data_IF_334858937446
#
_entry.id   IF_334858937446
#
_cell.length_a   1.000
_cell.length_b   1.000
_cell.length_c   1.000
_cell.angle_alpha   90.00
_cell.angle_beta   90.00
_cell.angle_gamma   90.00
#
_symmetry.space_group_name_H-M   'P 1'
#
loop_
_entity.id
_entity.type
_entity.pdbx_description
1 polymer ?
#
# COMPACT_ATOMS: atom_id res chain seq x y z
N UNK A 1 31.09 -11.87 39.46
CA UNK A 1 31.67 -11.32 38.47
C UNK A 1 30.58 -11.71 37.71
N UNK A 2 29.29 -10.76 37.38
CA UNK A 2 28.15 -10.71 36.57
C UNK A 2 28.46 -10.08 35.42
N UNK A 3 28.48 -11.34 33.86
CA UNK A 3 27.93 -10.77 32.71
C UNK A 3 26.72 -10.41 32.39
N UNK A 4 26.33 -9.57 32.59
CA UNK A 4 25.03 -9.57 31.55
C UNK A 4 25.10 -9.29 30.24
N UNK A 5 24.91 -9.86 29.02
CA UNK A 5 24.96 -9.88 27.53
C UNK A 5 23.77 -9.57 27.01
N UNK A 6 23.60 -7.93 27.01
CA UNK A 6 22.46 -6.88 26.11
C UNK A 6 23.00 -6.64 24.46
N UNK A 7 22.33 -7.99 23.65
CA UNK A 7 22.56 -7.90 22.64
C UNK A 7 22.11 -6.38 22.24
N UNK A 8 22.74 -5.31 21.06
CA UNK A 8 22.39 -4.15 21.04
C UNK A 8 21.48 -4.58 19.37
N UNK A 9 20.04 -4.41 19.80
CA UNK A 9 19.20 -4.00 18.59
C UNK A 9 19.87 -2.95 17.80
N UNK A 10 20.62 -3.02 16.47
CA UNK A 10 20.83 -1.77 15.50
C UNK A 10 19.52 -1.37 15.29
N UNK A 11 19.90 -0.04 15.45
CA UNK A 11 18.37 0.94 15.09
C UNK A 11 18.61 0.68 13.35
N UNK A 12 16.97 0.31 12.87
CA UNK A 12 17.05 0.57 11.38
C UNK A 12 17.44 2.06 10.86
N UNK A 13 18.27 2.43 9.53
CA UNK A 13 18.00 3.27 9.17
C UNK A 13 16.70 4.18 8.58
N UNK A 14 16.96 5.42 9.36
CA UNK A 14 15.35 6.49 9.39
C UNK A 14 15.39 6.85 7.87
N UNK A 15 14.18 6.21 7.02
CA UNK A 15 14.05 6.70 5.40
C UNK A 15 14.29 8.53 5.35
N UNK A 16 15.26 8.74 4.80
CA UNK A 16 15.60 10.16 4.13
C UNK A 16 14.53 10.22 2.87
N UNK A 17 13.68 11.88 3.37
CA UNK A 17 12.91 11.75 2.63
C UNK A 17 13.57 12.80 1.52
N UNK A 18 13.61 12.29 0.35
CA UNK A 18 13.67 13.05 -0.91
C UNK A 18 13.28 12.87 -2.49
N UNK A 19 11.92 14.01 -2.24
CA UNK A 19 11.05 13.68 -3.35
C UNK A 19 12.54 13.46 -5.08
N UNK A 20 12.95 12.67 -5.21
CA UNK A 20 13.25 12.24 -6.71
C UNK A 20 13.46 10.75 -7.09
N UNK A 21 12.85 10.35 -7.92
CA UNK A 21 13.77 9.77 -9.14
C UNK A 21 15.49 9.49 -9.29
N UNK A 22 16.04 9.62 -8.29
CA UNK A 22 17.49 9.68 -9.34
C UNK A 22 17.77 8.18 -8.59
N UNK A 23 18.77 7.70 -9.69
CA UNK A 23 19.34 6.35 -10.64
C UNK A 23 20.63 5.94 -9.11
N UNK A 24 19.76 5.36 -7.67
CA UNK A 24 20.97 4.92 -6.95
C UNK A 24 20.27 4.82 -5.20
N UNK A 25 19.31 4.70 -5.28
CA UNK A 25 18.51 4.50 -4.06
C UNK A 25 17.65 3.31 -4.51
N UNK A 26 18.22 1.73 -3.59
CA UNK A 26 17.19 0.60 -3.66
C UNK A 26 15.98 0.95 -2.95
N UNK A 27 15.36 1.75 -2.97
CA UNK A 27 13.58 1.90 -2.83
C UNK A 27 13.07 2.80 -3.92
N UNK A 28 12.27 2.63 -3.78
CA UNK A 28 11.32 3.29 -5.22
C UNK A 28 10.14 4.10 -3.88
N UNK A 29 10.64 5.52 -3.40
CA UNK A 29 9.73 6.30 -2.91
C UNK A 29 8.87 7.42 -3.86
N UNK A 30 7.18 7.36 -3.90
CA UNK A 30 6.66 7.90 -4.22
C UNK A 30 5.85 9.20 -3.77
N UNK A 31 5.72 9.96 -4.23
CA UNK A 31 4.81 11.20 -3.94
C UNK A 31 3.34 11.94 -4.44
N UNK A 32 2.57 11.83 -4.43
CA UNK A 32 1.33 12.30 -4.67
C UNK A 32 1.20 12.67 -5.96
N UNK A 33 1.83 13.33 -7.17
CA UNK A 33 1.60 13.95 -8.23
C UNK A 33 2.59 13.43 -9.10
N UNK A 34 2.77 12.06 -8.69
CA UNK A 34 3.51 10.94 -10.26
C UNK A 34 2.27 10.86 -10.72
N UNK A 35 2.14 10.93 -12.58
CA UNK A 35 1.56 9.66 -12.96
C UNK A 35 1.99 8.12 -12.80
N UNK A 36 1.22 7.43 -12.35
CA UNK A 36 1.77 6.22 -11.91
C UNK A 36 1.51 5.44 -13.20
N UNK A 37 2.65 4.94 -13.51
CA UNK A 37 2.81 4.01 -14.51
C UNK A 37 2.93 2.30 -14.17
N UNK A 38 3.56 1.97 -12.67
CA UNK A 38 3.25 1.03 -11.95
C UNK A 38 3.05 0.53 -11.05
N UNK A 39 2.83 -0.11 -10.34
CA UNK A 39 2.35 -0.75 -8.56
C UNK A 39 4.01 -1.72 -8.85
N UNK A 40 3.47 -2.11 -7.42
CA UNK A 40 4.72 -3.18 -6.81
C UNK A 40 3.80 -4.30 -7.14
N UNK A 41 4.26 -5.51 -7.85
CA UNK A 41 2.85 -7.04 -8.07
C UNK A 41 3.07 -7.56 -6.33
N UNK A 42 2.29 -7.63 -6.28
CA UNK A 42 1.21 -8.47 -5.28
C UNK A 42 1.28 -9.98 -5.47
N UNK A 43 1.43 -11.29 -4.66
CA UNK A 43 1.38 -12.01 -5.69
C UNK A 43 2.61 -13.43 -5.51
N UNK A 44 1.74 -14.51 -5.54
CA UNK A 44 2.84 -15.82 -5.42
C UNK A 44 3.38 -16.18 -6.96
N UNK A 45 4.44 -16.84 -6.83
CA UNK A 45 4.76 -17.27 -7.75
C UNK A 45 4.17 -18.44 -8.41
N UNK A 46 3.70 -17.92 -10.05
CA UNK A 46 3.21 -18.73 -10.62
C UNK A 46 1.48 -18.87 -10.47
N UNK A 47 1.19 -17.84 -9.74
CA UNK A 47 -0.44 -17.37 -9.54
C UNK A 47 -1.24 -16.61 -9.79
N UNK A 48 0.00 -15.68 -10.35
CA UNK A 48 -0.45 -14.37 -10.80
C UNK A 48 -0.35 -12.66 -10.08
N UNK A 49 -0.58 -11.66 -10.62
CA UNK A 49 -0.20 -10.60 -9.77
C UNK A 49 -1.39 -9.47 -9.73
N UNK A 50 -1.48 -8.67 -8.43
CA UNK A 50 -2.01 -8.00 -8.30
C UNK A 50 -1.10 -6.98 -7.70
N UNK A 51 -1.05 -5.23 -8.79
CA UNK A 51 -0.68 -4.99 -8.76
C UNK A 51 -0.72 -3.65 -7.25
N UNK A 52 0.00 -3.11 -6.93
CA UNK A 52 -0.46 -2.21 -5.43
C UNK A 52 0.22 -0.69 -5.62
N UNK A 53 -0.60 0.11 -6.11
CA UNK A 53 -0.03 1.32 -6.56
C UNK A 53 0.06 2.54 -5.56
N UNK A 54 1.05 3.27 -5.90
CA UNK A 54 1.58 4.32 -4.86
C UNK A 54 0.25 5.38 -4.39
N UNK A 55 -0.58 5.46 -5.46
CA UNK A 55 -2.20 6.45 -4.69
C UNK A 55 -2.93 5.35 -4.06
N UNK A 56 -2.48 4.00 -3.39
CA UNK A 56 -3.55 3.10 -2.53
C UNK A 56 -4.35 2.36 -3.23
N UNK A 57 -4.68 2.52 -4.66
CA UNK A 57 -5.40 1.85 -5.61
C UNK A 57 -4.81 0.31 -6.39
N UNK A 58 -5.56 -0.24 -6.81
CA UNK A 58 -4.92 -1.64 -6.80
C UNK A 58 -5.39 -2.28 -8.48
N UNK A 59 -4.65 -2.55 -9.49
CA UNK A 59 -4.77 -3.24 -10.92
C UNK A 59 -4.04 -4.10 -11.25
N UNK A 60 -3.61 -4.08 -13.07
CA UNK A 60 -3.03 -4.97 -13.48
C UNK A 60 -3.07 -6.33 -13.55
N UNK A 61 -3.88 -6.79 -13.11
CA UNK A 61 -4.51 -7.95 -12.39
C UNK A 61 -4.16 -9.33 -13.52
N UNK A 62 -3.36 -10.35 -13.19
CA UNK A 62 -2.46 -11.29 -14.45
C UNK A 62 -3.25 -12.98 -13.93
N UNK A 63 -3.88 -12.96 -12.70
CA UNK A 63 -4.82 -14.53 -12.14
C UNK A 63 -5.34 -15.16 -12.97
N UNK A 64 -5.58 -14.95 -14.85
CA UNK A 64 -6.10 -15.41 -15.80
C UNK A 64 -5.17 -16.05 -15.83
N UNK A 65 -3.74 -16.13 -15.88
CA UNK A 65 -2.69 -16.65 -17.09
C UNK A 65 -2.34 -14.86 -18.44
N UNK A 66 -2.74 -14.25 -18.02
CA UNK A 66 -3.49 -12.98 -18.87
C UNK A 66 -2.08 -12.15 -18.74
N UNK A 67 -1.04 -12.58 -18.85
CA UNK A 67 0.47 -11.66 -18.19
C UNK A 67 0.56 -11.03 -19.15
N UNK A 68 0.39 -10.98 -20.75
CA UNK A 68 0.90 -9.92 -21.84
C UNK A 68 -0.23 -9.46 -21.63
N UNK A 69 -1.55 -9.53 -21.48
CA UNK A 69 -2.70 -8.50 -20.62
C UNK A 69 -3.24 -8.49 -19.90
N UNK A 70 -2.38 -7.67 -18.66
CA UNK A 70 -3.60 -7.11 -17.24
C UNK A 70 -4.46 -6.77 -17.66
N UNK A 71 -5.49 -7.12 -16.44
CA UNK A 71 -6.48 -6.62 -16.28
C UNK A 71 -6.58 -5.50 -15.42
N UNK A 72 -6.74 -4.16 -15.81
CA UNK A 72 -7.06 -3.44 -15.26
C UNK A 72 -5.79 -2.31 -15.65
N UNK A 73 -4.87 -3.20 -16.37
CA UNK A 73 -3.74 -2.30 -17.58
C UNK A 73 -4.40 -1.80 -18.61
N UNK A 74 -5.38 -2.42 -19.50
CA UNK A 74 -6.27 -2.27 -20.51
C UNK A 74 -6.29 -0.60 -20.61
N UNK A 75 -6.23 0.14 -21.57
CA UNK A 75 -6.47 1.64 -21.38
C UNK A 75 -8.24 1.42 -21.49
N UNK A 76 -8.65 1.12 -21.41
CA UNK A 76 -10.24 0.48 -21.54
C UNK A 76 -10.87 -0.29 -20.61
N UNK A 77 -9.72 -0.37 -19.36
CA UNK A 77 -10.15 -0.89 -18.30
C UNK A 77 -9.61 -0.05 -17.05
N UNK A 78 -8.46 0.99 -17.46
CA UNK A 78 -8.05 1.97 -16.75
C UNK A 78 -9.79 3.20 -16.41
N UNK A 79 -10.48 3.28 -17.39
CA UNK A 79 -11.75 3.77 -17.97
C UNK A 79 -12.89 3.27 -18.34
N UNK A 80 -13.34 2.78 -17.10
CA UNK A 80 -14.72 1.81 -18.02
C UNK A 80 -15.88 2.89 -18.01
N UNK A 81 -17.62 2.83 -18.55
CA UNK A 81 -17.92 3.37 -18.52
C UNK A 81 -18.66 4.14 -17.10
N UNK A 82 -18.13 3.37 -16.07
CA UNK A 82 -17.82 4.22 -14.20
C UNK A 82 -17.24 4.53 -13.80
N UNK A 83 -16.24 4.57 -14.85
CA UNK A 83 -14.82 5.67 -14.24
C UNK A 83 -13.65 4.50 -13.86
N UNK A 84 -12.60 4.73 -13.30
CA UNK A 84 -11.23 4.45 -13.35
C UNK A 84 -11.37 2.95 -12.74
N UNK A 85 -11.33 1.83 -12.95
CA UNK A 85 -11.46 0.49 -12.24
C UNK A 85 -10.47 0.35 -10.96
N UNK A 86 -9.13 1.34 -10.87
CA UNK A 86 -8.17 0.90 -10.14
C UNK A 86 -9.12 1.47 -8.37
N UNK A 87 -9.69 1.82 -8.72
CA UNK A 87 -10.66 2.93 -7.14
C UNK A 87 -11.46 1.42 -6.90
N UNK A 88 -12.14 0.43 -7.39
CA UNK A 88 -13.28 -0.52 -7.19
C UNK A 88 -12.72 -1.51 -5.66
N UNK A 89 -11.82 -1.09 -5.41
CA UNK A 89 -11.63 -1.75 -3.98
C UNK A 89 -11.26 -1.68 -3.00
N UNK A 90 -11.44 -0.21 -2.92
CA UNK A 90 -10.51 0.57 -1.95
C UNK A 90 -10.55 -0.08 -0.43
N UNK A 91 -9.59 0.08 0.11
CA UNK A 91 -9.24 0.23 1.80
C UNK A 91 -10.27 1.21 2.34
N UNK A 92 -10.99 1.45 3.15
CA UNK A 92 -11.55 2.47 3.93
C UNK A 92 -11.63 1.65 5.80
N UNK A 93 -11.42 3.30 6.19
CA UNK A 93 -11.46 3.45 7.30
C UNK A 93 -13.01 4.13 8.11
N UNK A 94 -13.03 3.76 9.14
CA UNK A 94 -14.32 4.60 9.47
C UNK A 94 -14.03 4.23 10.79
N UNK A 95 -14.16 5.42 11.50
CA UNK A 95 -14.10 6.28 13.06
C UNK A 95 -15.54 6.72 13.65
N UNK A 96 -15.56 6.61 14.88
CA UNK A 96 -16.61 6.84 15.90
C UNK A 96 -16.18 7.02 17.22
N UNK A 97 -15.97 8.23 17.31
CA UNK A 97 -15.27 8.30 18.96
C UNK A 97 -16.42 9.59 19.25
N UNK A 98 -17.33 9.24 19.03
CA UNK A 98 -18.50 9.62 20.20
C UNK A 98 -18.79 11.45 19.83
N UNK A 99 -18.70 11.70 18.50
CA UNK A 99 -18.79 12.79 18.03
C UNK A 99 -20.09 12.47 17.38
N UNK A 100 -20.94 13.88 16.92
CA UNK A 100 -22.48 14.09 16.47
C UNK A 100 -21.80 13.51 14.89
N UNK A 101 -20.71 13.64 14.16
CA UNK A 101 -20.66 13.30 13.09
C UNK A 101 -18.99 12.08 13.02
N UNK A 102 -19.13 11.19 12.67
CA UNK A 102 -17.79 10.01 12.49
C UNK A 102 -17.17 10.41 11.24
N UNK A 103 -16.12 9.83 11.39
CA UNK A 103 -14.98 10.17 9.69
C UNK A 103 -15.57 9.10 9.43
N UNK A 104 -15.43 8.99 7.91
CA UNK A 104 -15.19 7.96 6.81
C UNK A 104 -14.52 8.62 6.02
N UNK A 105 -13.73 7.40 5.11
CA UNK A 105 -12.55 7.60 4.22
C UNK A 105 -11.88 6.80 3.79
N UNK A 106 -11.31 6.84 2.45
CA UNK A 106 -10.64 6.08 1.71
C UNK A 106 -9.03 6.00 2.33
N UNK A 107 -8.33 4.87 1.85
CA UNK A 107 -6.86 4.70 2.12
C UNK A 107 -6.23 4.65 0.62
N UNK A 108 -6.52 5.28 -0.25
CA UNK A 108 -6.38 5.94 -1.90
C UNK A 108 -6.50 7.57 -1.52
N UNK A 109 -5.59 8.03 -2.54
CA UNK A 109 -5.83 9.56 -2.93
C UNK A 109 -7.37 9.62 -3.74
N UNK A 110 -7.24 8.89 -4.85
CA UNK A 110 -8.60 8.65 -5.37
C UNK A 110 -9.82 8.70 -5.11
N UNK A 111 -10.95 9.25 -5.17
CA UNK A 111 -12.26 9.66 -4.33
C UNK A 111 -12.71 8.22 -5.46
N UNK A 112 -13.88 7.85 -4.68
CA UNK A 112 -15.28 7.22 -4.93
C UNK A 112 -16.40 7.99 -5.31
N UNK A 113 -16.89 8.56 -6.14
CA UNK A 113 -18.26 9.56 -5.87
C UNK A 113 -17.77 10.57 -4.47
N UNK A 114 -18.47 10.61 -3.64
CA UNK A 114 -18.00 11.65 -2.74
C UNK A 114 -17.39 10.79 -1.32
N UNK A 115 -16.84 10.35 -1.55
CA UNK A 115 -16.15 9.26 -0.47
C UNK A 115 -15.25 10.13 -0.60
N UNK A 116 -15.06 10.48 1.18
CA UNK A 116 -13.47 11.46 1.26
C UNK A 116 -12.56 10.19 1.50
N UNK A 117 -10.74 10.62 0.41
CA UNK A 117 -9.97 10.06 0.78
C UNK A 117 -8.75 11.11 1.71
N UNK A 118 -8.08 9.67 1.63
CA UNK A 118 -6.54 10.22 2.23
C UNK A 118 -5.81 11.66 1.05
N UNK A 119 -5.55 12.54 1.89
CA UNK A 119 -5.06 13.70 1.30
C UNK A 119 -3.04 13.50 0.87
N UNK A 120 -3.12 12.17 1.29
CA UNK A 120 -1.34 11.86 0.57
C UNK A 120 -1.20 10.52 1.05
N UNK A 121 -0.43 9.74 0.16
CA UNK A 121 0.21 8.53 0.67
C UNK A 121 1.56 9.47 0.21
N UNK A 122 2.84 8.26 1.15
CA UNK A 122 3.65 7.85 1.46
C UNK A 122 4.21 6.57 1.05
N UNK A 123 4.65 5.99 -0.45
CA UNK A 123 5.41 4.48 -0.50
C UNK A 123 6.60 4.38 -0.66
N UNK A 124 7.20 3.17 0.47
CA UNK A 124 8.39 2.99 -0.35
C UNK A 124 8.43 1.21 -0.83
N UNK A 125 8.62 1.41 -1.67
CA UNK A 125 8.57 0.27 -2.69
C UNK A 125 9.71 -0.65 -2.60
N UNK A 126 9.48 -1.84 -1.79
CA UNK A 126 11.22 -2.66 -2.29
C UNK A 126 10.62 -3.61 -2.53
N UNK A 127 10.29 -4.50 -3.74
CA UNK A 127 9.73 -6.21 -3.82
C UNK A 127 10.81 -7.47 -2.92
N UNK A 128 9.66 -7.79 -2.11
CA UNK A 128 8.44 -8.34 -1.99
C UNK A 128 7.62 -7.53 -1.20
N UNK A 129 7.88 -6.41 -0.94
CA UNK A 129 7.56 -5.61 0.07
C UNK A 129 7.05 -3.88 0.32
N UNK A 130 5.87 -3.50 0.37
CA UNK A 130 5.28 -2.19 0.15
C UNK A 130 5.20 -1.46 1.47
N UNK A 131 5.80 -0.53 2.09
CA UNK A 131 5.37 0.43 3.04
C UNK A 131 4.60 1.24 2.71
N UNK A 132 3.85 1.50 3.95
CA UNK A 132 2.82 2.96 3.47
C UNK A 132 2.64 3.52 4.43
N UNK A 133 2.40 5.12 4.65
CA UNK A 133 1.97 5.83 5.35
C UNK A 133 0.75 6.61 5.20
N UNK A 134 -0.14 6.74 5.46
CA UNK A 134 -1.26 7.86 4.99
C UNK A 134 -1.57 9.30 5.94
N UNK A 135 -1.54 9.83 4.83
CA UNK A 135 -1.77 11.50 5.57
C UNK A 135 -3.36 11.61 5.34
N UNK A 136 -3.76 11.47 7.07
CA UNK A 136 -5.34 11.67 7.42
C UNK A 136 -5.99 12.93 7.51
N UNK A 137 -5.07 13.94 7.21
CA UNK A 137 -5.43 15.61 7.64
C UNK A 137 -6.02 15.89 8.67
N UNK A 138 -6.96 16.05 9.16
CA UNK A 138 -7.23 16.93 10.72
C UNK A 138 -7.95 15.28 11.67
N UNK A 139 -8.13 14.42 10.93
CA UNK A 139 -8.31 12.95 11.49
C UNK A 139 -7.01 12.69 12.79
N UNK A 140 -7.71 12.20 13.83
CA UNK A 140 -6.66 11.69 15.37
C UNK A 140 -6.22 10.45 14.70
N UNK A 141 -6.12 9.99 13.55
CA UNK A 141 -5.60 8.58 13.43
C UNK A 141 -4.23 8.92 12.81
N UNK A 142 -2.92 7.65 13.06
CA UNK A 142 -2.08 7.36 12.55
C UNK A 142 -1.79 5.89 12.04
N UNK A 143 -1.90 6.10 10.51
CA UNK A 143 -2.40 4.61 9.81
C UNK A 143 -1.25 4.15 8.97
N UNK A 144 -0.55 3.21 8.85
CA UNK A 144 0.60 2.57 8.19
C UNK A 144 0.12 0.92 7.74
N UNK A 145 0.67 0.75 6.55
CA UNK A 145 0.44 -0.46 6.10
C UNK A 145 1.70 -0.86 5.62
N UNK A 146 1.21 -2.41 5.83
CA UNK A 146 2.67 -3.27 4.59
C UNK A 146 1.85 -4.13 4.39
N UNK A 147 2.03 -4.44 2.93
CA UNK A 147 1.68 -5.24 1.79
C UNK A 147 2.98 -5.65 1.30
N UNK A 148 2.61 -7.30 1.34
CA UNK A 148 3.84 -8.01 1.02
C UNK A 148 3.11 -9.33 0.17
N UNK A 149 4.24 -9.75 -0.79
CA UNK A 149 4.17 -10.87 -1.34
C UNK A 149 4.64 -12.12 -0.69
N UNK A 150 4.04 -13.50 -0.83
CA UNK A 150 4.29 -14.67 0.13
C UNK A 150 5.71 -15.14 -0.21
N UNK A 151 7.15 -14.20 -0.65
CA UNK A 151 8.21 -14.57 -1.42
C UNK A 151 9.13 -15.07 -0.79
N UNK A 152 9.16 -16.33 -0.37
CA UNK A 152 10.63 -16.73 0.87
C UNK A 152 11.20 -18.00 -0.13
N UNK A 153 12.95 -17.52 0.21
CA UNK A 153 13.68 -18.40 -0.55
C UNK A 153 13.69 -19.70 0.11
N UNK A 154 13.83 -20.46 -0.75
CA UNK A 154 14.03 -21.34 -0.61
C UNK A 154 12.85 -22.59 -0.23
N UNK A 155 11.54 -21.74 -0.18
CA UNK A 155 10.55 -22.46 0.25
C UNK A 155 9.32 -22.30 -0.88
N UNK A 156 9.11 -23.01 -2.42
CA UNK A 156 8.50 -22.50 -3.53
C UNK A 156 6.95 -23.09 -3.34
N UNK A 157 6.86 -24.08 -2.21
CA UNK A 157 5.07 -24.28 -1.72
C UNK A 157 4.57 -23.10 -0.80
N UNK A 158 5.13 -22.35 -0.37
CA UNK A 158 4.79 -21.46 0.38
C UNK A 158 4.41 -19.89 -0.82
N UNK A 159 5.61 -19.82 -1.22
CA UNK A 159 6.08 -18.78 -2.33
C UNK A 159 5.37 -19.11 -3.86
N UNK A 160 4.33 -20.13 -3.82
CA UNK A 160 3.43 -20.56 -4.70
C UNK A 160 1.89 -19.51 -4.48
N UNK A 161 1.72 -19.33 -2.48
CA UNK A 161 0.65 -19.37 -2.49
C UNK A 161 -0.16 -17.78 -3.23
N UNK A 162 -1.27 -17.86 -3.64
CA UNK A 162 -1.93 -17.09 -4.60
C UNK A 162 -2.70 -15.97 -3.29
N UNK A 163 -1.56 -15.12 -2.96
CA UNK A 163 -2.18 -14.48 -1.98
C UNK A 163 -1.23 -12.88 -1.59
N UNK A 164 -1.80 -11.76 -1.56
CA UNK A 164 -1.91 -10.65 -1.10
C UNK A 164 -1.74 -10.68 0.21
N UNK A 165 -0.32 -10.35 1.08
CA UNK A 165 -1.03 -9.46 2.60
C UNK A 165 -1.15 -8.45 2.73
N UNK A 166 -1.76 -7.56 3.59
CA UNK A 166 -1.77 -6.54 4.19
C UNK A 166 -2.01 -7.03 5.72
N UNK A 167 -1.14 -6.08 6.52
CA UNK A 167 -0.90 -5.45 7.78
C UNK A 167 -0.74 -4.14 8.00
N UNK A 168 -2.09 -3.91 8.58
CA UNK A 168 -2.81 -2.34 9.08
C UNK A 168 -1.95 -2.08 10.41
N UNK A 169 -1.62 -1.15 10.59
CA UNK A 169 -1.21 -0.76 12.42
C UNK A 169 -2.10 0.68 12.47
N UNK A 170 -3.38 0.69 13.31
CA UNK A 170 -3.88 2.04 13.32
C UNK A 170 -3.89 2.12 14.39
N UNK A 171 -3.56 3.85 14.43
CA UNK A 171 -2.36 4.06 16.42
C UNK A 171 -3.83 5.63 16.54
N UNK A 172 -4.19 5.49 17.74
CA UNK A 172 -5.44 6.56 17.78
C UNK A 172 -4.16 8.05 18.71
N UNK A 173 -4.34 8.91 18.35
CA UNK A 173 -3.62 9.83 18.22
C UNK A 173 -4.27 11.03 18.94
N UNK A 174 -5.37 10.87 19.04
CA UNK A 174 -6.43 12.08 19.93
C UNK A 174 -6.65 11.25 21.40
N UNK A 175 -7.78 12.17 21.99
CA UNK A 175 -7.78 11.82 23.45
C UNK A 175 -9.22 11.10 23.76
N UNK A 176 -9.57 10.60 22.43
CA UNK A 176 -11.28 10.04 22.90
C UNK A 176 -10.70 8.81 22.24
N UNK A 177 -11.53 7.31 22.49
CA UNK A 177 -11.33 6.23 22.48
C UNK A 177 -11.73 6.00 20.95
#
# INVERSE_FOLDING_TARGET
MSLSSANPVLPLPQPFVKNTCEKGENVATYAHHSALRSGLPLGGIGAGTLEFFPDGTRGAFTGLNNWEKPLGQLHNFRSGPFGDYRVANPFAVWVDDGRDQPFAFLLQTLSIGTAPAVDGIKMAGLFPVAELSFDCGDIPLSIKMIAFSPFIPGRDEDSGTPAAFFRLTVSNKGDRP
#
